data_IF_874436901179
#
_entry.id   IF_874436901179
#
_cell.length_a   1.000
_cell.length_b   1.000
_cell.length_c   1.000
_cell.angle_alpha   90.00
_cell.angle_beta   90.00
_cell.angle_gamma   90.00
#
_symmetry.space_group_name_H-M   'P 1'
#
loop_
_entity.id
_entity.type
_entity.pdbx_description
1 polymer ?
#
# COMPACT_ATOMS: atom_id res chain seq x y z
N UNK A 1 -19.09 20.99 -9.57
CA UNK A 1 -18.18 21.30 -8.31
C UNK A 1 -17.10 20.41 -7.72
N UNK A 2 -17.33 18.89 -7.73
CA UNK A 2 -16.27 18.30 -7.02
C UNK A 2 -15.60 17.78 -7.87
N UNK A 3 -15.20 17.91 -9.53
CA UNK A 3 -14.07 17.83 -10.34
C UNK A 3 -12.70 18.95 -9.79
N UNK A 4 -13.28 20.12 -9.29
CA UNK A 4 -12.65 20.87 -9.09
C UNK A 4 -11.68 20.91 -7.92
N UNK A 5 -12.26 21.15 -6.66
CA UNK A 5 -11.66 20.75 -6.04
C UNK A 5 -10.42 19.72 -5.94
N UNK A 6 -10.90 18.48 -6.31
CA UNK A 6 -10.25 16.96 -6.17
C UNK A 6 -8.76 17.31 -7.56
N UNK A 7 -8.55 18.65 -8.31
CA UNK A 7 -8.12 19.04 -9.29
C UNK A 7 -6.99 19.62 -8.31
N UNK A 8 -7.17 20.40 -6.99
CA UNK A 8 -6.73 20.80 -6.59
C UNK A 8 -5.73 20.26 -5.51
N UNK A 9 -5.94 19.57 -5.07
CA UNK A 9 -5.81 18.31 -4.02
C UNK A 9 -4.68 17.06 -4.89
N UNK A 10 -4.75 17.01 -5.73
CA UNK A 10 -4.04 16.44 -6.87
C UNK A 10 -2.27 17.03 -7.39
N UNK A 11 -2.71 18.53 -7.11
CA UNK A 11 -1.65 19.34 -7.69
C UNK A 11 -0.84 19.35 -6.41
N UNK A 12 -1.21 18.85 -5.21
CA UNK A 12 -0.57 19.57 -4.14
C UNK A 12 0.36 18.24 -4.06
N UNK A 13 0.09 16.98 -4.20
CA UNK A 13 0.84 15.47 -4.12
C UNK A 13 1.72 15.55 -5.13
N UNK A 14 1.11 15.84 -6.66
CA UNK A 14 2.44 15.73 -7.88
C UNK A 14 3.72 17.10 -7.05
N UNK A 15 2.85 18.33 -7.23
CA UNK A 15 3.82 19.27 -5.88
C UNK A 15 4.87 18.55 -5.05
N UNK A 16 4.45 17.63 -4.23
CA UNK A 16 5.03 16.84 -3.57
C UNK A 16 6.46 15.57 -3.93
N UNK A 17 5.74 15.18 -4.70
CA UNK A 17 6.37 14.10 -5.57
C UNK A 17 7.52 14.91 -6.52
N UNK A 18 7.37 15.82 -7.33
CA UNK A 18 8.79 16.82 -7.68
C UNK A 18 9.48 17.10 -6.52
N UNK A 19 9.37 17.96 -5.50
CA UNK A 19 10.02 18.20 -4.61
C UNK A 19 11.02 16.94 -3.95
N UNK A 20 10.76 16.29 -3.54
CA UNK A 20 11.15 14.98 -3.01
C UNK A 20 11.91 13.93 -4.21
N UNK A 21 11.47 13.79 -5.04
CA UNK A 21 12.40 13.84 -6.20
C UNK A 21 13.48 14.56 -6.60
N UNK A 22 13.64 15.98 -6.61
CA UNK A 22 14.88 16.86 -6.81
C UNK A 22 15.67 16.49 -5.26
N UNK A 23 14.81 16.69 -4.33
CA UNK A 23 15.98 16.15 -2.99
C UNK A 23 16.76 15.07 -2.98
N UNK A 24 15.85 14.06 -3.57
CA UNK A 24 16.13 12.75 -3.90
C UNK A 24 17.58 12.96 -4.36
N UNK A 25 17.44 13.53 -5.67
CA UNK A 25 18.54 13.55 -6.56
C UNK A 25 19.59 14.04 -6.34
N UNK A 26 19.58 15.17 -5.55
CA UNK A 26 20.57 16.36 -5.03
C UNK A 26 21.44 15.35 -3.84
N UNK A 27 21.07 14.51 -2.81
CA UNK A 27 21.77 13.80 -2.05
C UNK A 27 21.86 12.67 -2.52
N UNK A 28 21.15 11.87 -3.80
CA UNK A 28 22.51 10.58 -4.48
C UNK A 28 23.91 11.37 -5.22
N UNK A 29 23.34 12.30 -5.78
CA UNK A 29 24.34 12.89 -6.43
C UNK A 29 25.80 13.17 -5.74
N UNK A 30 25.69 13.35 -4.02
CA UNK A 30 26.11 13.56 -2.82
C UNK A 30 26.80 12.98 -2.36
N UNK A 31 26.06 11.61 -2.40
CA UNK A 31 26.54 10.19 -1.83
C UNK A 31 26.82 9.15 -2.17
N UNK A 32 26.76 9.01 -4.01
CA UNK A 32 26.85 8.07 -4.75
C UNK A 32 28.57 7.71 -4.42
N UNK A 33 29.28 8.34 -4.93
CA UNK A 33 30.89 8.23 -4.59
C UNK A 33 30.88 7.33 -3.10
N UNK A 34 30.45 7.30 -2.07
CA UNK A 34 30.31 7.04 -0.93
C UNK A 34 29.78 5.10 -1.19
N UNK A 35 29.13 4.72 -1.74
CA UNK A 35 28.19 3.35 -2.48
C UNK A 35 29.01 2.49 -2.97
N UNK A 36 29.78 1.20 -3.02
CA UNK A 36 30.18 0.51 -3.98
C UNK A 36 28.80 -0.40 -4.41
N UNK A 37 28.76 -1.13 -5.56
CA UNK A 37 28.19 -2.11 -5.64
C UNK A 37 28.14 -3.20 -5.50
N UNK A 38 26.94 -3.88 -4.38
CA UNK A 38 27.40 -5.20 -3.84
C UNK A 38 27.45 -6.27 -5.57
N UNK A 39 28.43 -6.76 -5.64
CA UNK A 39 28.69 -7.57 -6.56
C UNK A 39 28.58 -9.28 -6.15
N UNK A 40 28.63 -9.03 -4.56
CA UNK A 40 27.83 -10.62 -4.21
C UNK A 40 26.39 -10.70 -3.96
N UNK A 41 25.67 -10.66 -5.01
CA UNK A 41 24.28 -11.15 -4.99
C UNK A 41 24.35 -12.64 -5.52
N UNK A 42 23.24 -13.27 -4.21
CA UNK A 42 23.48 -14.65 -4.88
C UNK A 42 22.10 -14.91 -5.90
N UNK A 43 22.38 -15.51 -6.50
CA UNK A 43 21.61 -16.29 -7.40
C UNK A 43 19.88 -17.11 -6.60
N UNK A 44 19.74 -16.66 -7.45
CA UNK A 44 18.17 -16.71 -6.71
C UNK A 44 18.04 -18.80 -6.51
N UNK A 45 17.82 -19.01 -5.65
CA UNK A 45 16.80 -20.42 -5.24
C UNK A 45 15.64 -20.36 -5.23
N UNK A 46 15.27 -21.46 -6.11
CA UNK A 46 13.80 -21.68 -6.02
C UNK A 46 13.91 -23.43 -5.82
N UNK A 47 15.03 -23.89 -5.32
CA UNK A 47 14.66 -25.53 -4.52
C UNK A 47 14.09 -25.52 -3.54
N UNK A 48 12.68 -26.87 -3.60
CA UNK A 48 11.91 -26.96 -2.39
C UNK A 48 10.79 -26.26 -2.81
N UNK A 49 10.38 -25.33 -4.22
CA UNK A 49 9.39 -24.72 -4.30
C UNK A 49 8.47 -25.46 -5.60
N UNK A 50 7.64 -25.47 -6.04
CA UNK A 50 6.83 -25.92 -7.08
C UNK A 50 5.70 -24.79 -8.14
N UNK A 51 5.97 -25.27 -9.04
CA UNK A 51 4.74 -24.23 -10.00
C UNK A 51 3.09 -24.06 -9.62
N UNK A 52 3.18 -22.92 -9.70
CA UNK A 52 1.26 -22.96 -9.37
C UNK A 52 0.31 -23.06 -10.45
N UNK A 53 0.05 -24.13 -9.88
CA UNK A 53 -1.07 -24.75 -10.95
C UNK A 53 -2.40 -23.68 -10.61
N UNK A 54 -2.71 -23.34 -9.35
CA UNK A 54 -3.47 -22.53 -8.81
C UNK A 54 -3.88 -20.93 -8.82
N UNK A 55 -3.80 -20.42 -10.44
CA UNK A 55 -3.83 -19.30 -10.53
C UNK A 55 -5.09 -18.56 -10.48
N UNK A 56 -6.00 -19.47 -10.36
CA UNK A 56 -7.24 -18.63 -9.83
C UNK A 56 -7.39 -18.12 -8.50
N UNK A 57 -6.74 -18.56 -7.75
CA UNK A 57 -6.63 -17.79 -6.34
C UNK A 57 -5.77 -16.74 -6.25
N UNK A 58 -5.07 -16.19 -6.91
CA UNK A 58 -3.80 -14.87 -7.09
C UNK A 58 -4.91 -13.61 -7.79
N UNK A 59 -5.56 -14.42 -8.69
CA UNK A 59 -6.28 -13.42 -9.47
C UNK A 59 -8.10 -12.84 -8.48
N UNK A 60 -8.52 -14.26 -7.97
CA UNK A 60 -9.27 -13.74 -7.17
C UNK A 60 -9.10 -12.87 -5.41
N UNK A 61 -7.59 -13.52 -5.16
CA UNK A 61 -7.17 -12.43 -4.00
C UNK A 61 -6.73 -11.09 -4.52
N UNK A 62 -6.49 -10.56 -5.63
CA UNK A 62 -6.44 -9.25 -6.21
C UNK A 62 -7.69 -8.53 -6.27
N UNK A 63 -8.60 -9.08 -6.94
CA UNK A 63 -9.98 -8.41 -7.13
C UNK A 63 -10.90 -8.69 -5.44
N UNK A 64 -10.20 -9.05 -4.33
CA UNK A 64 -10.76 -9.10 -3.05
C UNK A 64 -9.86 -7.71 -3.06
N UNK A 65 -9.07 -7.66 -2.72
CA UNK A 65 -8.05 -6.91 -2.08
C UNK A 65 -8.65 -5.48 -2.67
N UNK A 66 -8.57 -5.72 -3.97
CA UNK A 66 -9.26 -4.19 -4.30
C UNK A 66 -10.68 -3.58 -3.90
N UNK A 67 -11.59 -4.23 -4.10
CA UNK A 67 -12.71 -4.48 -3.20
C UNK A 67 -12.78 -4.03 -2.06
N UNK A 68 -12.26 -4.67 -0.58
CA UNK A 68 -11.90 -4.19 0.29
C UNK A 68 -11.18 -2.75 0.87
N UNK A 69 -9.83 -2.32 0.08
CA UNK A 69 -9.56 -1.39 -0.29
C UNK A 69 -10.49 -0.14 -0.83
N UNK A 70 -11.23 -0.17 -1.91
CA UNK A 70 -12.58 0.50 -2.78
C UNK A 70 -13.39 0.84 -1.28
N UNK A 71 -14.23 -0.19 -0.84
CA UNK A 71 -15.99 -0.38 -0.11
C UNK A 71 -14.87 0.06 1.34
N UNK A 72 -14.16 -0.05 2.61
CA UNK A 72 -13.90 -0.18 3.51
C UNK A 72 -12.69 1.29 3.70
N UNK A 73 -11.90 1.15 3.11
CA UNK A 73 -10.37 1.69 3.30
C UNK A 73 -10.86 3.52 2.11
N UNK A 74 -11.81 3.86 1.56
CA UNK A 74 -12.18 4.44 0.12
C UNK A 74 -11.91 5.52 1.26
N UNK A 75 -12.53 7.07 0.23
CA UNK A 75 -12.58 8.42 0.91
C UNK A 75 -13.13 8.47 2.32
N UNK A 76 -14.59 7.79 2.20
CA UNK A 76 -15.31 8.09 3.69
C UNK A 76 -15.24 7.01 4.33
N UNK A 77 -14.93 6.92 5.30
CA UNK A 77 -14.06 5.97 6.45
C UNK A 77 -14.31 5.64 7.68
N UNK A 78 -14.56 4.73 8.81
CA UNK A 78 -15.01 4.70 9.65
C UNK A 78 -14.63 3.39 10.34
N UNK A 79 -14.22 4.22 11.59
CA UNK A 79 -13.15 2.70 13.01
C UNK A 79 -14.05 1.13 12.10
N UNK A 80 -15.38 1.22 12.24
CA UNK A 80 -16.08 0.08 12.09
C UNK A 80 -15.74 -0.91 10.39
N UNK A 81 -15.45 0.16 9.63
CA UNK A 81 -14.93 -0.21 7.95
C UNK A 81 -13.46 -0.42 7.80
N UNK A 82 -12.89 0.16 8.74
CA UNK A 82 -11.02 -0.11 8.74
C UNK A 82 -10.88 -1.24 9.53
N UNK A 83 -11.72 -1.53 10.60
CA UNK A 83 -11.27 -2.69 11.59
C UNK A 83 -12.10 -4.20 10.37
N UNK A 84 -13.15 -3.93 9.79
CA UNK A 84 -13.26 -4.75 8.81
C UNK A 84 -12.11 -5.23 7.52
N UNK A 85 -11.68 -4.09 7.32
CA UNK A 85 -10.28 -4.18 6.29
C UNK A 85 -9.20 -4.94 6.73
N UNK A 86 -9.14 -4.03 8.07
CA UNK A 86 -7.69 -4.88 8.57
C UNK A 86 -8.26 -6.34 8.40
N UNK A 87 -9.10 -7.60 8.92
CA UNK A 87 -9.58 -8.33 9.18
C UNK A 87 -9.53 -9.08 8.37
N UNK A 88 -9.73 -8.62 7.39
CA UNK A 88 -9.76 -9.46 5.69
C UNK A 88 -8.38 -9.54 5.06
N UNK A 89 -7.40 -8.19 4.99
CA UNK A 89 -6.39 -8.24 4.94
C UNK A 89 -5.57 -9.25 5.55
N UNK A 90 -5.94 -9.18 7.00
CA UNK A 90 -4.81 -10.38 7.47
C UNK A 90 -5.07 -11.52 7.21
N UNK A 91 -5.94 -12.14 6.88
CA UNK A 91 -6.50 -13.09 6.22
C UNK A 91 -5.73 -13.58 5.07
N UNK A 92 -6.00 -12.73 4.42
CA UNK A 92 -5.17 -12.58 2.59
C UNK A 92 -3.91 -12.78 3.12
N UNK A 93 -3.46 -12.13 4.05
CA UNK A 93 -2.38 -11.91 3.85
C UNK A 93 -1.37 -13.44 4.77
N UNK A 94 -1.84 -13.88 5.15
CA UNK A 94 -1.91 -15.32 5.81
C UNK A 94 -1.61 -16.55 4.74
N UNK A 95 -2.71 -16.33 4.23
CA UNK A 95 -2.79 -17.27 3.20
C UNK A 95 -1.86 -16.90 1.90
N UNK A 96 -1.69 -15.80 1.40
CA UNK A 96 -0.75 -15.40 0.43
C UNK A 96 0.60 -15.86 0.79
N UNK A 97 1.30 -15.47 2.07
CA UNK A 97 2.61 -15.82 2.99
C UNK A 97 2.87 -17.44 2.52
N UNK A 98 1.56 -18.17 3.30
CA UNK A 98 1.79 -19.56 2.84
C UNK A 98 1.64 -20.03 1.51
N UNK A 99 1.32 -19.60 0.67
CA UNK A 99 1.16 -19.86 -1.46
C UNK A 99 2.55 -19.50 -1.57
N UNK A 100 3.04 -18.24 -0.80
CA UNK A 100 4.56 -17.62 -1.70
C UNK A 100 5.74 -18.35 -0.93
N UNK A 101 5.72 -19.14 -0.04
CA UNK A 101 6.53 -20.11 0.51
C UNK A 101 6.90 -21.37 -0.12
N UNK A 102 5.90 -21.83 -0.88
CA UNK A 102 5.28 -23.24 -1.68
C UNK A 102 5.70 -22.86 -2.89
N UNK A 103 5.30 -22.00 -3.42
CA UNK A 103 5.31 -21.67 -5.16
C UNK A 103 6.87 -21.13 -5.48
N UNK A 104 6.76 -21.78 -6.87
CA UNK A 104 7.81 -20.61 -7.63
C UNK A 104 7.72 -19.01 -7.58
N UNK A 105 8.33 -18.11 -7.21
CA UNK A 105 8.05 -16.70 -7.32
C UNK A 105 7.65 -16.37 -8.63
N UNK A 106 6.53 -16.06 -9.33
CA UNK A 106 6.39 -15.16 -10.44
C UNK A 106 5.85 -13.68 -10.26
N UNK A 107 5.42 -12.92 -11.11
CA UNK A 107 5.32 -11.82 -11.37
C UNK A 107 3.95 -11.09 -10.53
N UNK A 108 3.03 -12.55 -10.56
CA UNK A 108 1.21 -12.10 -10.24
C UNK A 108 1.13 -12.45 -8.29
N UNK A 109 2.22 -13.37 -7.96
CA UNK A 109 2.09 -13.66 -6.56
C UNK A 109 2.87 -12.53 -6.23
N UNK A 110 4.01 -12.31 -6.92
CA UNK A 110 4.75 -10.96 -6.11
C UNK A 110 3.69 -9.49 -5.99
N UNK A 111 3.03 -9.44 -6.76
CA UNK A 111 2.42 -8.26 -7.26
C UNK A 111 1.33 -8.24 -5.98
N UNK A 112 0.52 -9.50 -6.06
CA UNK A 112 -0.16 -9.76 -4.89
C UNK A 112 0.29 -9.59 -3.82
N UNK A 113 1.10 -10.29 -2.88
CA UNK A 113 1.90 -9.58 -1.77
C UNK A 113 2.32 -8.51 -1.52
N UNK A 114 2.85 -7.15 -2.10
CA UNK A 114 2.80 -6.30 -2.93
C UNK A 114 1.83 -5.51 -2.31
N UNK A 115 0.60 -5.40 -3.03
CA UNK A 115 -0.84 -4.97 -2.79
C UNK A 115 -1.33 -5.30 -1.25
N UNK A 116 -1.49 -5.97 -1.21
CA UNK A 116 -2.02 -6.79 0.33
C UNK A 116 -0.76 -5.75 1.72
N UNK A 117 0.34 -6.14 1.27
CA UNK A 117 0.99 -5.32 2.14
C UNK A 117 0.57 -3.93 2.06
N UNK A 118 0.79 -3.22 1.22
CA UNK A 118 0.58 -1.74 1.18
C UNK A 118 -1.16 -1.73 1.69
N UNK A 119 -1.87 -2.12 1.02
CA UNK A 119 -3.09 -2.51 1.82
C UNK A 119 -3.36 -2.07 3.28
N UNK A 120 -2.26 -3.20 4.00
CA UNK A 120 -2.15 -3.48 5.31
C UNK A 120 -1.51 -2.31 5.89
N UNK A 121 -0.69 -1.58 6.00
CA UNK A 121 0.07 -0.04 5.99
C UNK A 121 -0.93 0.57 5.91
N UNK A 122 -1.38 0.86 4.93
CA UNK A 122 -2.48 1.99 4.65
C UNK A 122 -3.97 2.01 5.37
N UNK A 123 -4.38 0.55 5.48
CA UNK A 123 -5.47 0.45 6.34
C UNK A 123 -5.00 0.75 8.35
N UNK A 124 -3.64 0.44 8.59
CA UNK A 124 -3.45 0.61 9.82
C UNK A 124 -3.10 1.96 10.51
N UNK A 125 -2.51 2.46 9.32
CA UNK A 125 -2.05 4.11 9.93
C UNK A 125 -3.57 5.18 9.47
N UNK A 126 -4.52 4.14 9.14
CA UNK A 126 -6.05 5.17 8.85
C UNK A 126 -6.69 4.97 10.42
N UNK A 127 -6.48 3.22 11.05
CA UNK A 127 -7.48 3.38 12.10
C UNK A 127 -6.71 4.15 13.40
N UNK A 128 -5.23 4.37 12.85
CA UNK A 128 -4.10 5.29 14.08
C UNK A 128 -4.72 6.00 14.25
N UNK A 129 -4.79 6.87 12.46
CA UNK A 129 -5.38 8.70 12.62
C UNK A 129 -6.94 9.01 12.82
N UNK A 130 -7.10 9.15 14.23
CA UNK A 130 -8.43 10.04 15.29
C UNK A 130 -8.59 11.04 14.74
N UNK A 131 -8.73 11.25 13.15
CA UNK A 131 -8.83 13.07 12.63
C UNK A 131 -9.04 12.66 11.46
N UNK A 132 -9.74 14.00 11.03
CA UNK A 132 -10.37 14.29 9.29
C UNK A 132 -9.32 14.87 8.83
N UNK A 133 -8.39 14.85 8.25
CA UNK A 133 -7.10 16.03 7.48
C UNK A 133 -6.99 15.30 6.17
N UNK A 134 -7.26 16.47 5.29
CA UNK A 134 -7.03 16.13 3.92
C UNK A 134 -7.51 15.48 2.96
N UNK A 135 -7.10 13.92 2.59
CA UNK A 135 -7.83 12.58 1.98
C UNK A 135 -8.09 11.80 3.14
N UNK A 136 -8.11 11.63 3.82
CA UNK A 136 -8.40 10.89 5.06
C UNK A 136 -9.48 11.89 6.04
N UNK A 137 -10.97 11.07 5.68
CA UNK A 137 -11.82 11.56 6.03
C UNK A 137 -12.55 10.65 6.76
N UNK A 138 -12.96 10.66 8.12
CA UNK A 138 -13.25 9.97 8.94
C UNK A 138 -14.92 10.23 9.40
N UNK A 139 -16.12 9.96 9.37
CA UNK A 139 -16.98 10.19 9.99
C UNK A 139 -17.29 10.27 11.71
N UNK A 140 -16.24 9.30 12.07
CA UNK A 140 -16.46 8.93 13.96
C UNK A 140 -15.24 10.14 14.63
N UNK A 141 -14.99 10.68 13.17
CA UNK A 141 -13.84 11.88 13.62
C UNK A 141 -13.86 13.16 12.56
N UNK A 142 -15.03 13.83 12.41
CA UNK A 142 -15.28 14.90 11.46
C UNK A 142 -14.50 16.01 11.59
N UNK A 143 -14.04 16.84 12.63
CA UNK A 143 -13.60 17.65 12.95
C UNK A 143 -11.99 17.75 12.15
N UNK A 144 -11.79 19.03 11.61
CA UNK A 144 -10.68 19.13 10.95
C UNK A 144 -9.90 19.21 11.86
N UNK A 145 -8.32 19.38 11.90
CA UNK A 145 -7.33 19.94 13.00
C UNK A 145 -7.37 21.46 13.20
N UNK A 146 -7.86 21.96 12.45
CA UNK A 146 -7.92 23.45 12.19
C UNK A 146 -8.90 24.33 13.04
N UNK A 147 -10.20 23.23 13.10
CA UNK A 147 -11.27 23.82 13.82
C UNK A 147 -11.20 23.70 15.24
N UNK A 148 -10.12 23.35 15.93
CA UNK A 148 -9.93 23.66 17.33
C UNK A 148 -9.10 25.06 17.29
N UNK A 149 -9.68 26.01 17.17
CA UNK A 149 -9.75 27.18 17.80
C UNK A 149 -10.45 27.67 18.61
#
# INVERSE_FOLDING_TARGET
>A
RDAQESRGLGDVYKRQAVVYADAAARHSLEVIDQYAFNDKIPEWNDEGTMSNEEKVLIAQDMREVGQIMSNYVGIVRSDLRLKRAWTRLDLLYEETEELFKRVKATKDICELRNMINVGYLITRQAIERKESRGLHYTIDYPKHAYDQK
#
